data_IF_120435007673
#
_entry.id   IF_120435007673
#
_cell.length_a   1.000
_cell.length_b   1.000
_cell.length_c   1.000
_cell.angle_alpha   90.00
_cell.angle_beta   90.00
_cell.angle_gamma   90.00
#
_symmetry.space_group_name_H-M   'P 1'
#
loop_
_entity.id
_entity.type
_entity.pdbx_description
1 polymer ?
#
# COMPACT_ATOMS: atom_id res chain seq x y z
N UNK A 1 15.52 5.74 -2.96
CA UNK A 1 14.66 6.05 -3.76
C UNK A 1 13.98 6.90 -2.80
N UNK A 2 14.20 8.21 -2.09
CA UNK A 2 13.06 8.97 -1.44
C UNK A 2 12.65 10.28 -2.15
N UNK A 3 11.14 10.22 -2.87
CA UNK A 3 10.88 11.69 -3.07
C UNK A 3 9.59 11.83 -1.76
N UNK A 4 9.81 11.29 -0.67
CA UNK A 4 8.86 12.10 0.44
C UNK A 4 9.10 13.81 -0.05
N UNK A 5 7.97 14.25 0.06
CA UNK A 5 7.71 16.13 -0.02
C UNK A 5 8.21 16.70 -0.78
N UNK A 6 8.15 15.64 -1.99
CA UNK A 6 8.25 15.62 -3.39
C UNK A 6 6.44 16.52 -3.56
N UNK A 7 6.74 17.03 -5.31
CA UNK A 7 5.49 17.43 -5.84
C UNK A 7 5.26 16.17 -6.90
N UNK A 8 6.48 15.04 -6.83
CA UNK A 8 6.39 13.86 -8.06
C UNK A 8 4.77 13.04 -7.33
N UNK A 9 4.01 13.09 -8.60
CA UNK A 9 2.70 12.31 -8.31
C UNK A 9 2.75 10.62 -9.23
N UNK A 10 3.32 11.13 -10.29
CA UNK A 10 3.40 9.83 -11.22
C UNK A 10 5.04 9.82 -11.23
N UNK A 11 4.90 8.13 -11.65
CA UNK A 11 5.74 7.83 -11.50
C UNK A 11 6.20 6.87 -12.82
N UNK A 12 7.13 7.31 -13.81
CA UNK A 12 7.48 6.97 -15.20
C UNK A 12 8.19 5.31 -14.98
N UNK A 13 7.33 4.80 -15.99
CA UNK A 13 8.28 3.35 -16.28
C UNK A 13 9.51 2.98 -16.13
N UNK A 14 10.11 3.98 -16.32
CA UNK A 14 11.62 4.20 -16.47
C UNK A 14 12.22 3.38 -14.99
N UNK A 15 11.44 3.75 -14.61
CA UNK A 15 11.80 3.50 -12.93
C UNK A 15 12.18 2.03 -12.62
N UNK A 16 11.31 1.32 -13.50
CA UNK A 16 11.44 -0.23 -13.68
C UNK A 16 12.57 -0.67 -14.04
N UNK A 17 13.55 -0.27 -14.28
CA UNK A 17 15.07 -0.78 -14.73
C UNK A 17 15.86 -0.90 -13.51
N UNK A 18 15.15 -0.05 -12.40
CA UNK A 18 16.00 -0.12 -11.14
C UNK A 18 15.59 -1.65 -10.20
N UNK A 19 16.10 -2.91 -10.88
CA UNK A 19 16.13 -3.89 -10.30
C UNK A 19 16.95 -4.34 -8.61
N UNK A 20 17.42 -3.33 -8.18
CA UNK A 20 18.06 -3.16 -7.28
C UNK A 20 18.07 -2.48 -6.30
N UNK A 21 16.48 -1.46 -6.29
CA UNK A 21 16.08 -0.67 -5.55
C UNK A 21 15.37 -1.14 -4.57
N UNK A 22 15.77 -1.07 -3.34
CA UNK A 22 15.41 -1.44 -2.40
C UNK A 22 14.33 -0.62 -1.53
N UNK A 23 14.23 0.46 -1.53
CA UNK A 23 13.48 1.75 -0.47
C UNK A 23 12.63 2.49 -1.76
N UNK A 24 11.59 2.10 -1.85
CA UNK A 24 10.49 3.93 -2.56
C UNK A 24 9.82 4.71 -1.94
N UNK A 25 10.11 5.19 -1.35
CA UNK A 25 9.59 6.61 -0.49
C UNK A 25 8.98 7.47 -1.55
N UNK A 26 7.98 7.84 -1.41
CA UNK A 26 7.71 8.63 -2.26
C UNK A 26 5.71 9.26 -1.99
N UNK A 27 5.78 10.24 -1.04
CA UNK A 27 4.44 10.82 -0.82
C UNK A 27 4.38 12.21 -0.85
N UNK A 28 3.20 13.44 -0.99
CA UNK A 28 3.60 14.80 0.04
C UNK A 28 2.36 14.72 0.77
N UNK A 29 2.59 15.74 1.79
CA UNK A 29 1.72 16.34 2.58
C UNK A 29 1.08 17.46 2.67
N UNK A 30 0.25 17.63 2.42
CA UNK A 30 -0.73 18.75 2.22
C UNK A 30 -1.07 19.42 4.17
N UNK A 31 -0.33 20.51 4.61
CA UNK A 31 -0.76 20.50 5.95
C UNK A 31 -1.58 21.75 5.84
N UNK A 32 -2.17 22.13 5.31
CA UNK A 32 -3.30 22.62 4.76
C UNK A 32 -4.57 22.70 4.89
N UNK A 33 -5.01 21.57 4.83
CA UNK A 33 -6.01 20.53 4.35
C UNK A 33 -6.51 20.76 5.75
N UNK A 34 -7.49 20.79 6.06
CA UNK A 34 -8.77 20.27 7.48
C UNK A 34 -8.91 19.07 7.96
N UNK A 35 -8.74 18.51 9.26
CA UNK A 35 -8.70 17.23 9.34
C UNK A 35 -9.42 16.49 8.58
N UNK A 36 -8.69 15.84 8.17
CA UNK A 36 -8.94 14.45 7.72
C UNK A 36 -8.65 13.05 8.04
N UNK A 37 -9.53 12.21 8.44
CA UNK A 37 -9.75 10.96 8.97
C UNK A 37 -8.71 10.10 8.11
N UNK A 38 -8.71 10.12 6.52
CA UNK A 38 -7.85 9.37 5.84
C UNK A 38 -6.47 10.13 6.05
N UNK A 39 -6.50 11.68 6.64
CA UNK A 39 -5.17 12.17 6.74
C UNK A 39 -4.90 12.42 5.27
N UNK A 40 -3.87 13.77 5.33
CA UNK A 40 -3.34 14.79 4.35
C UNK A 40 -2.11 14.06 3.77
N UNK A 41 -2.21 12.62 3.28
CA UNK A 41 -0.67 12.21 2.54
C UNK A 41 -1.61 11.81 1.77
N UNK A 42 -0.75 11.98 0.04
CA UNK A 42 -0.91 11.17 -1.01
C UNK A 42 0.00 10.34 -1.24
N UNK A 43 -0.67 9.79 -2.00
CA UNK A 43 0.48 8.58 -2.44
C UNK A 43 0.95 8.65 -4.26
N UNK A 44 1.70 7.90 -4.97
CA UNK A 44 1.98 7.88 -6.02
C UNK A 44 1.44 7.22 -6.76
N UNK A 45 1.03 7.74 -8.50
CA UNK A 45 0.38 6.93 -9.17
C UNK A 45 1.82 5.99 -9.88
N UNK A 46 1.76 4.73 -10.02
CA UNK A 46 2.12 3.87 -10.79
C UNK A 46 1.85 3.57 -12.10
N UNK A 47 2.99 3.85 -13.42
CA UNK A 47 2.58 2.94 -14.06
C UNK A 47 3.18 1.36 -14.48
N UNK A 48 2.58 0.86 -15.21
CA UNK A 48 2.94 -0.89 -15.17
C UNK A 48 4.18 -1.22 -15.41
N UNK A 49 4.47 -1.98 -14.96
CA UNK A 49 5.83 -3.01 -14.62
C UNK A 49 6.41 -2.88 -13.31
N UNK A 50 5.59 -2.83 -12.24
CA UNK A 50 6.50 -2.64 -10.74
C UNK A 50 7.16 -3.89 -10.14
N UNK A 51 6.34 -5.08 -10.60
CA UNK A 51 7.07 -6.04 -10.77
C UNK A 51 8.51 -6.59 -11.18
N UNK A 52 9.31 -5.83 -11.86
CA UNK A 52 10.63 -5.41 -12.19
C UNK A 52 10.69 -4.96 -11.16
N UNK A 53 10.54 -4.03 -10.00
CA UNK A 53 12.01 -3.65 -9.06
C UNK A 53 11.80 -5.06 -8.00
N UNK A 54 12.49 -5.92 -8.01
CA UNK A 54 12.23 -7.22 -7.67
C UNK A 54 13.01 -7.29 -6.54
N UNK A 55 14.61 -6.76 -6.34
CA UNK A 55 14.88 -6.18 -5.01
C UNK A 55 13.95 -5.12 -3.57
N UNK A 56 12.94 -5.18 -4.45
CA UNK A 56 12.11 -3.86 -2.98
C UNK A 56 11.96 -4.87 -2.05
N UNK A 57 11.82 -3.79 -1.13
CA UNK A 57 11.65 -4.23 0.24
C UNK A 57 10.53 -3.20 1.22
N UNK A 58 10.75 -1.91 0.79
CA UNK A 58 9.87 -1.09 1.44
C UNK A 58 9.25 -0.10 0.13
N UNK A 59 7.81 -0.28 0.34
CA UNK A 59 7.25 0.70 -0.69
C UNK A 59 6.07 1.77 0.14
N UNK A 60 6.43 2.98 0.39
CA UNK A 60 5.05 4.10 0.96
C UNK A 60 5.30 5.34 -0.41
N UNK A 61 4.07 5.29 -0.95
CA UNK A 61 2.48 5.32 -0.51
C UNK A 61 2.32 4.93 -1.73
N UNK A 62 1.89 4.13 -2.45
CA UNK A 62 0.78 3.86 -3.83
C UNK A 62 -0.40 3.96 -3.88
N UNK A 63 -1.36 4.68 -4.97
CA UNK A 63 -2.39 4.70 -5.08
C UNK A 63 -3.08 3.52 -6.04
N UNK A 64 -3.87 3.11 -5.33
CA UNK A 64 -4.06 1.57 -5.81
C UNK A 64 -5.36 1.65 -6.83
N UNK A 65 -6.29 2.93 -6.81
CA UNK A 65 -7.51 2.99 -7.80
C UNK A 65 -7.30 3.69 -9.41
N UNK A 66 -5.96 3.61 -9.63
CA UNK A 66 -5.84 4.37 -10.93
C UNK A 66 -4.82 2.69 -11.48
N UNK A 67 -4.30 1.93 -10.91
CA UNK A 67 -3.81 0.75 -11.22
C UNK A 67 -4.87 -0.83 -10.97
N UNK A 68 -5.33 -0.35 -10.44
CA UNK A 68 -6.53 -1.81 -10.07
C UNK A 68 -6.08 -2.63 -9.68
N UNK A 69 -6.69 -4.04 -9.96
CA UNK A 69 -6.03 -5.11 -9.77
C UNK A 69 -5.04 -5.67 -10.82
N UNK A 70 -4.30 -5.36 -11.93
CA UNK A 70 -3.44 -5.05 -12.57
C UNK A 70 -2.37 -4.94 -11.62
N UNK A 71 -2.52 -3.64 -10.88
CA UNK A 71 -1.20 -2.85 -10.29
C UNK A 71 -0.83 -4.21 -8.79
N UNK A 72 -2.23 -4.78 -8.51
CA UNK A 72 -1.87 -5.62 -7.34
C UNK A 72 -1.50 -6.95 -7.90
N UNK A 73 -1.76 -7.57 -8.79
CA UNK A 73 -1.19 -8.30 -9.31
C UNK A 73 0.59 -8.06 -9.29
N UNK A 74 0.89 -6.86 -9.90
CA UNK A 74 2.13 -7.19 -10.45
C UNK A 74 2.99 -6.64 -8.23
N UNK A 75 2.71 -5.86 -7.85
CA UNK A 75 2.77 -5.82 -6.47
C UNK A 75 3.01 -7.43 -5.86
N UNK A 76 2.13 -8.23 -5.83
CA UNK A 76 2.16 -9.61 -5.81
C UNK A 76 3.51 -10.40 -5.93
N UNK A 77 4.16 -9.73 -7.13
CA UNK A 77 5.59 -10.74 -7.88
C UNK A 77 6.81 -9.90 -7.01
N UNK A 78 6.46 -9.28 -6.11
CA UNK A 78 7.49 -8.17 -5.39
C UNK A 78 7.86 -9.25 -3.80
N UNK A 79 8.67 -10.64 -4.53
CA UNK A 79 9.00 -11.63 -3.47
C UNK A 79 9.99 -10.98 -1.81
N UNK A 80 10.57 -9.95 -2.40
CA UNK A 80 11.50 -9.31 -1.09
C UNK A 80 10.63 -8.21 0.04
N UNK A 81 9.23 -8.07 -0.90
CA UNK A 81 8.80 -6.87 0.00
C UNK A 81 8.51 -7.17 1.50
N UNK A 82 8.60 -5.80 2.31
CA UNK A 82 8.53 -5.97 4.20
C UNK A 82 7.60 -5.23 4.29
N UNK A 83 7.57 -3.89 4.26
CA UNK A 83 6.36 -2.96 4.16
C UNK A 83 5.76 -2.31 3.00
N UNK A 84 4.54 -2.33 3.10
CA UNK A 84 3.81 -1.70 1.78
C UNK A 84 2.74 -0.81 2.46
N UNK A 85 3.11 0.07 1.59
CA UNK A 85 1.81 1.50 2.08
C UNK A 85 1.30 1.54 1.01
N UNK A 86 -0.32 1.74 1.08
CA UNK A 86 -1.23 1.63 -0.15
C UNK A 86 -2.62 2.97 0.35
N UNK A 87 -2.52 3.62 -0.51
CA UNK A 87 -4.04 4.76 -0.41
C UNK A 87 -5.02 4.57 -1.72
N UNK A 88 -6.08 5.76 -1.16
CA UNK A 88 -7.02 5.26 -1.96
C UNK A 88 -7.75 3.97 -2.16
N UNK A 89 -7.90 2.64 -1.21
CA UNK A 89 -8.34 1.55 -1.96
C UNK A 89 -9.80 1.23 -1.79
N UNK A 90 -10.26 0.93 -2.54
CA UNK A 90 -11.54 0.55 -2.43
C UNK A 90 -11.97 -0.75 -2.41
N UNK A 91 -13.03 -1.01 -1.86
CA UNK A 91 -13.98 -2.44 -1.58
C UNK A 91 -14.07 -3.02 -2.31
N UNK A 92 -14.18 -2.85 -3.40
CA UNK A 92 -13.74 -4.06 -4.48
C UNK A 92 -12.55 -4.43 -5.17
N UNK A 93 -11.28 -3.98 -4.54
CA UNK A 93 -10.05 -3.84 -4.61
C UNK A 93 -9.89 -5.25 -3.60
N UNK A 94 -10.63 -5.68 -2.39
CA UNK A 94 -10.06 -6.38 -1.22
C UNK A 94 -9.69 -7.31 -1.18
N UNK A 95 -10.34 -7.97 -2.03
CA UNK A 95 -9.78 -9.33 -2.48
C UNK A 95 -8.91 -10.08 -3.06
N UNK A 96 -8.90 -8.83 -4.00
CA UNK A 96 -7.74 -9.15 -5.05
C UNK A 96 -6.48 -9.14 -4.26
N UNK A 97 -6.19 -7.75 -3.10
CA UNK A 97 -5.20 -6.87 -2.29
C UNK A 97 -5.49 -8.51 -0.98
N UNK A 98 -6.38 -8.77 -0.04
CA UNK A 98 -5.91 -10.40 0.21
C UNK A 98 -5.16 -11.06 -0.14
N UNK A 99 -5.66 -11.77 -1.27
CA UNK A 99 -5.10 -12.65 -2.13
C UNK A 99 -3.61 -12.46 -2.52
N UNK A 100 -3.24 -11.55 -3.24
CA UNK A 100 -2.10 -11.39 -2.69
C UNK A 100 -1.13 -11.06 -1.83
N UNK A 101 -1.90 -10.17 -0.77
CA UNK A 101 -1.05 -10.02 0.42
C UNK A 101 -0.60 -11.57 1.32
N UNK A 102 -1.47 -12.68 0.76
CA UNK A 102 -1.36 -13.85 1.55
C UNK A 102 -0.47 -14.67 0.63
N UNK A 103 0.08 -13.82 -0.52
CA UNK A 103 1.22 -14.55 -1.02
C UNK A 103 2.62 -13.86 -0.89
N UNK A 104 2.93 -12.65 -0.26
CA UNK A 104 4.11 -11.59 0.21
C UNK A 104 4.54 -12.03 1.61
N UNK A 105 5.19 -13.18 1.62
CA UNK A 105 5.92 -14.22 2.62
C UNK A 105 6.75 -13.41 3.26
N UNK A 106 7.51 -12.21 3.27
CA UNK A 106 7.97 -10.89 3.74
C UNK A 106 7.37 -9.99 4.25
N UNK A 107 6.24 -9.72 3.65
CA UNK A 107 5.36 -8.66 4.33
C UNK A 107 5.45 -8.67 6.01
N UNK A 108 5.54 -7.30 6.89
CA UNK A 108 5.52 -7.54 7.86
C UNK A 108 4.89 -6.34 8.37
N UNK A 109 4.46 -5.16 7.31
CA UNK A 109 3.86 -4.32 7.80
C UNK A 109 3.19 -3.91 6.77
N UNK A 110 1.86 -3.16 7.27
CA UNK A 110 1.12 -3.11 6.03
C UNK A 110 0.37 -1.79 6.39
N UNK A 111 -0.15 -0.96 5.28
CA UNK A 111 -0.30 0.89 5.90
C UNK A 111 -1.48 0.56 4.39
N UNK A 112 -2.99 0.97 5.03
CA UNK A 112 -3.99 0.90 4.30
C UNK A 112 -4.71 2.30 4.30
N UNK A 113 -4.73 3.22 3.34
CA UNK A 113 -6.08 3.89 3.63
C UNK A 113 -7.19 4.13 2.26
N UNK A 114 -8.31 3.86 3.17
CA UNK A 114 -9.17 3.68 2.07
C UNK A 114 -9.79 4.98 1.08
N UNK A 115 -10.38 4.74 -0.10
CA UNK A 115 -10.66 5.97 -0.80
C UNK A 115 -11.53 7.33 -0.34
N UNK A 116 -12.35 6.77 0.86
CA UNK A 116 -13.49 7.16 1.32
C UNK A 116 -13.54 7.10 3.10
N UNK A 117 -14.31 8.00 3.54
CA UNK A 117 -14.38 7.56 4.89
C UNK A 117 -15.39 6.22 5.63
N UNK A 118 -16.28 6.42 4.76
CA UNK A 118 -17.40 5.16 4.69
C UNK A 118 -17.38 3.99 3.78
N UNK A 119 -15.82 3.60 3.17
CA UNK A 119 -15.50 2.51 2.54
C UNK A 119 -14.87 1.76 3.74
N UNK A 120 -15.31 0.75 3.16
CA UNK A 120 -15.34 -0.82 4.28
C UNK A 120 -14.31 -1.40 3.49
N UNK A 121 -13.29 -2.06 4.53
CA UNK A 121 -12.21 -2.70 3.76
C UNK A 121 -11.77 -3.77 5.14
N UNK A 122 -12.36 -5.03 4.64
CA UNK A 122 -12.36 -5.90 5.38
C UNK A 122 -11.23 -7.27 4.67
N UNK A 123 -9.79 -6.86 5.75
CA UNK A 123 -8.93 -8.01 4.70
C UNK A 123 -9.08 -9.29 5.42
N UNK A 124 -8.93 -10.55 4.70
CA UNK A 124 -8.52 -11.80 5.74
C UNK A 124 -6.88 -11.60 5.30
N UNK A 125 -6.13 -11.76 6.95
CA UNK A 125 -4.62 -11.11 6.30
C UNK A 125 -3.80 -12.58 7.61
N UNK A 126 -3.62 -13.51 7.70
CA UNK A 126 -2.87 -14.39 8.30
C UNK A 126 -1.67 -14.03 9.50
N UNK A 127 -0.58 -13.35 8.58
CA UNK A 127 0.50 -13.06 9.37
C UNK A 127 1.07 -11.66 9.03
N UNK A 128 0.68 -10.36 9.79
CA UNK A 128 1.57 -9.16 9.53
C UNK A 128 1.85 -9.01 11.31
N UNK A 129 2.94 -8.13 11.29
CA UNK A 129 3.51 -7.68 12.08
C UNK A 129 2.98 -6.56 12.68
N UNK A 130 2.36 -5.66 11.68
CA UNK A 130 2.28 -4.30 12.67
C UNK A 130 1.18 -3.86 10.77
N UNK A 131 0.22 -3.68 11.41
CA UNK A 131 -1.25 -3.20 10.44
C UNK A 131 -1.44 -1.65 10.77
N UNK A 132 -1.27 -0.43 9.96
CA UNK A 132 -2.26 0.61 9.67
C UNK A 132 -3.24 0.54 9.08
N UNK A 133 -4.30 0.79 9.67
CA UNK A 133 -5.81 0.81 8.63
C UNK A 133 -6.53 2.00 9.03
N UNK A 134 -6.51 2.69 8.30
CA UNK A 134 -7.46 4.01 7.74
C UNK A 134 -8.79 3.84 7.01
N UNK A 135 -9.71 3.08 7.63
CA UNK A 135 -10.95 2.56 6.88
C UNK A 135 -11.63 1.91 7.45
N UNK A 136 -13.05 2.28 7.92
CA UNK A 136 -14.09 1.38 8.08
C UNK A 136 -13.75 0.04 8.26
N UNK A 137 -14.39 -0.67 9.25
CA UNK A 137 -14.28 -2.38 9.22
C UNK A 137 -16.12 -2.71 9.43
N UNK A 138 -16.46 -4.17 8.55
CA UNK A 138 -17.84 -3.87 9.38
C UNK A 138 -17.50 -4.66 10.09
N UNK A 139 -16.63 -5.59 10.44
CA UNK A 139 -15.94 -6.79 12.09
C UNK A 139 -14.48 -6.28 12.21
N UNK A 140 -14.69 -6.82 13.06
CA UNK A 140 -13.12 -6.63 13.44
C UNK A 140 -12.92 -8.05 13.25
N UNK A 141 -11.97 -8.45 12.46
CA UNK A 141 -11.30 -9.86 12.27
C UNK A 141 -10.63 -10.30 13.60
N UNK A 142 -10.71 -11.53 13.37
CA UNK A 142 -10.23 -12.22 14.32
C UNK A 142 -8.49 -12.82 14.36
N UNK A 143 -7.85 -12.61 12.84
CA UNK A 143 -6.52 -11.96 13.43
C UNK A 143 -5.94 -10.90 14.31
N UNK A 144 -6.39 -10.31 14.40
CA UNK A 144 -6.14 -8.91 14.93
C UNK A 144 -5.01 -9.03 16.55
N UNK A 145 -5.66 -9.90 17.05
CA UNK A 145 -4.86 -10.37 18.27
C UNK A 145 -3.56 -10.94 18.19
N UNK A 146 -3.16 -11.42 16.71
CA UNK A 146 -2.04 -11.93 16.57
C UNK A 146 -1.04 -10.75 16.05
N UNK A 147 -1.12 -9.67 16.19
CA UNK A 147 -0.65 -8.54 15.80
C UNK A 147 0.41 -7.91 16.67
N UNK A 148 1.86 -7.87 16.69
CA UNK A 148 2.30 -6.86 17.40
C UNK A 148 2.43 -5.63 17.47
N UNK A 149 1.66 -5.02 16.52
CA UNK A 149 1.36 -3.69 16.78
C UNK A 149 0.53 -2.80 16.22
N UNK A 150 -1.05 -2.44 16.29
CA UNK A 150 -1.63 -1.71 15.34
C UNK A 150 -1.87 -0.58 15.94
N UNK A 151 -1.86 0.78 15.03
CA UNK A 151 -1.86 2.07 14.84
C UNK A 151 -3.25 2.25 14.07
#
# INVERSE_FOLDING_TARGET
>A
MDLRETLVHEIPNVINKLTKLRNFLAFHRYYEEKYSVLGFITGVLMEKGIKNLTSLQNMCYVEVDHGGVDLIEEMKMLRQLRKLGLRRVKRELVNALSAAIEEMQHLESLNITAIAEDEIIDLTLPKLRRLHLKARLDKLPDWIPNLECIV
#
